data_IF_113518111904
#
_entry.id   IF_113518111904
#
_cell.length_a   1.000
_cell.length_b   1.000
_cell.length_c   1.000
_cell.angle_alpha   90.00
_cell.angle_beta   90.00
_cell.angle_gamma   90.00
#
_symmetry.space_group_name_H-M   'P 1'
#
loop_
_entity.id
_entity.type
_entity.pdbx_description
1 polymer ?
#
# COMPACT_ATOMS: atom_id res chain seq x y z
N UNK A 1 6.15 -12.52 8.68
CA UNK A 1 4.78 -12.38 8.34
C UNK A 1 4.24 -10.88 9.14
N UNK A 2 3.37 -10.05 8.55
CA UNK A 2 2.60 -8.92 8.95
C UNK A 2 1.77 -9.49 10.25
N UNK A 3 1.58 -8.36 11.15
CA UNK A 3 1.21 -8.61 12.34
C UNK A 3 0.26 -7.71 12.41
N UNK A 4 -0.11 -6.78 11.41
CA UNK A 4 -1.02 -5.56 11.20
C UNK A 4 -1.49 -5.27 9.88
N UNK A 5 -2.64 -4.54 9.43
CA UNK A 5 -2.74 -4.68 8.30
C UNK A 5 -2.38 -3.07 7.91
N UNK A 6 -2.53 -2.26 8.57
CA UNK A 6 -1.84 -0.53 8.43
C UNK A 6 -0.71 -0.86 8.86
N UNK A 7 -0.10 -1.27 9.91
CA UNK A 7 1.52 -1.45 10.77
C UNK A 7 1.73 -2.96 10.44
N UNK A 8 2.32 -3.24 9.33
CA UNK A 8 2.82 -4.38 9.01
C UNK A 8 3.39 -4.93 10.31
N UNK A 9 4.93 -4.03 10.50
CA UNK A 9 6.14 -4.48 11.48
C UNK A 9 5.87 -3.84 12.67
N UNK A 10 4.58 -3.41 13.66
CA UNK A 10 4.58 -3.15 14.59
C UNK A 10 5.09 -3.87 15.58
N UNK A 11 5.05 -5.14 15.14
CA UNK A 11 5.60 -6.09 16.67
C UNK A 11 7.25 -6.04 16.43
N UNK A 12 8.31 -5.28 15.49
CA UNK A 12 9.39 -4.92 16.21
C UNK A 12 9.77 -3.83 16.71
N UNK A 13 10.61 -3.72 17.51
CA UNK A 13 11.19 -2.66 18.12
C UNK A 13 12.44 -2.16 16.88
N UNK A 14 13.01 -0.91 17.38
CA UNK A 14 14.12 -0.30 16.71
C UNK A 14 15.62 -1.34 16.67
N UNK A 15 15.43 -1.91 17.69
CA UNK A 15 16.82 -2.40 17.83
C UNK A 15 17.13 -4.09 17.01
N UNK A 16 16.09 -4.74 16.90
CA UNK A 16 15.57 -6.14 16.10
C UNK A 16 15.41 -5.23 14.60
N UNK A 17 14.84 -3.98 14.21
CA UNK A 17 15.31 -3.45 12.77
C UNK A 17 16.97 -3.32 12.21
N UNK A 18 17.55 -2.61 13.72
CA UNK A 18 18.77 -2.15 13.25
C UNK A 18 19.46 -3.49 12.82
N UNK A 19 19.48 -4.54 14.21
CA UNK A 19 19.79 -6.16 13.15
C UNK A 19 19.89 -6.71 12.28
N UNK A 20 18.22 -6.45 11.63
CA UNK A 20 17.96 -6.90 10.25
C UNK A 20 18.42 -6.15 8.93
N UNK A 21 18.31 -4.64 9.13
CA UNK A 21 19.26 -4.47 8.67
C UNK A 21 20.84 -4.33 8.31
N UNK A 22 21.44 -4.63 9.44
CA UNK A 22 22.62 -5.09 9.41
C UNK A 22 23.29 -6.66 8.74
N UNK A 23 22.11 -7.56 9.45
CA UNK A 23 21.93 -8.75 8.78
C UNK A 23 22.44 -8.76 7.32
N UNK A 24 21.28 -7.97 6.78
CA UNK A 24 20.28 -8.34 5.31
C UNK A 24 21.84 -7.43 4.51
N UNK A 25 22.05 -5.89 4.84
CA UNK A 25 23.66 -5.26 4.44
C UNK A 25 24.82 -5.45 4.40
N UNK A 26 24.94 -6.39 5.46
CA UNK A 26 26.38 -6.54 5.93
C UNK A 26 27.45 -5.50 6.69
N UNK A 27 26.63 -4.78 7.11
CA UNK A 27 26.85 -3.50 7.65
C UNK A 27 27.04 -3.45 9.02
N UNK A 28 27.56 -2.10 9.95
CA UNK A 28 27.24 -2.11 11.06
C UNK A 28 26.32 -1.05 11.25
N UNK A 29 24.90 -1.39 11.40
CA UNK A 29 24.17 -0.24 11.49
C UNK A 29 23.38 0.13 12.73
N UNK A 30 23.66 1.22 13.66
CA UNK A 30 22.92 1.38 14.48
C UNK A 30 21.74 1.83 14.56
N UNK A 31 21.26 1.38 16.01
CA UNK A 31 19.71 1.72 16.40
C UNK A 31 18.73 3.05 16.36
N UNK A 32 19.70 3.83 15.24
CA UNK A 32 18.89 5.21 15.75
C UNK A 32 18.20 5.00 14.48
N UNK A 33 16.64 5.91 14.40
CA UNK A 33 16.23 6.50 13.67
C UNK A 33 16.68 7.10 12.39
N UNK A 34 17.23 7.97 12.34
CA UNK A 34 17.34 8.70 11.27
C UNK A 34 18.24 7.99 9.88
N UNK A 35 19.24 7.45 10.81
CA UNK A 35 20.10 6.34 10.07
C UNK A 35 19.53 5.33 9.76
N UNK A 36 18.50 4.38 9.91
CA UNK A 36 18.47 3.31 9.64
C UNK A 36 17.14 3.98 8.27
N UNK A 37 16.21 4.78 8.55
CA UNK A 37 15.67 5.87 7.57
C UNK A 37 16.81 6.28 5.79
N UNK A 38 17.72 6.79 6.57
CA UNK A 38 18.87 6.94 5.44
C UNK A 38 19.46 6.25 4.73
N UNK A 39 19.60 5.23 5.27
CA UNK A 39 20.37 3.65 4.79
C UNK A 39 19.39 3.06 4.01
N UNK A 40 17.76 2.59 4.63
CA UNK A 40 16.89 1.91 3.42
C UNK A 40 16.74 3.32 2.11
N UNK A 41 16.35 4.29 2.23
CA UNK A 41 16.78 5.44 1.26
C UNK A 41 17.66 4.91 0.24
N UNK A 42 19.23 5.27 0.82
CA UNK A 42 20.02 4.86 -0.20
C UNK A 42 20.06 3.72 -0.97
N UNK A 43 19.56 2.42 -0.03
CA UNK A 43 19.49 1.35 -0.70
C UNK A 43 18.60 1.22 -1.22
N UNK A 44 17.55 1.60 -1.35
CA UNK A 44 16.17 1.18 -1.79
C UNK A 44 15.80 2.27 -3.23
N UNK A 45 17.20 3.53 -3.28
CA UNK A 45 16.75 4.32 -4.26
C UNK A 45 17.41 3.84 -6.01
N UNK A 46 18.55 2.82 -5.63
CA UNK A 46 18.76 2.39 -7.15
C UNK A 46 17.94 1.62 -7.40
N UNK A 47 17.46 0.33 -6.60
CA UNK A 47 16.19 -0.50 -6.83
C UNK A 47 15.15 0.05 -7.82
N UNK A 48 14.81 0.82 -7.24
CA UNK A 48 13.55 2.08 -7.87
C UNK A 48 13.63 2.59 -8.80
N UNK A 49 14.93 3.29 -9.51
CA UNK A 49 15.34 3.53 -10.52
C UNK A 49 15.94 2.79 -11.58
N UNK A 50 16.08 1.30 -11.08
CA UNK A 50 16.12 0.48 -12.26
C UNK A 50 15.33 -0.42 -12.54
N UNK A 51 13.80 -0.47 -11.59
CA UNK A 51 12.69 -1.75 -11.62
C UNK A 51 11.77 -1.19 -12.75
N UNK A 52 11.98 -2.08 -13.89
CA UNK A 52 11.42 -2.42 -15.65
C UNK A 52 9.62 -2.12 -15.19
N UNK A 53 9.19 -2.20 -13.82
CA UNK A 53 7.72 -3.04 -13.51
C UNK A 53 7.62 -2.51 -11.89
N UNK A 54 6.64 -1.41 -12.07
CA UNK A 54 5.79 -0.91 -10.24
C UNK A 54 4.70 -2.26 -10.72
N UNK A 55 4.36 -3.18 -9.04
CA UNK A 55 3.42 -3.82 -8.77
C UNK A 55 2.85 -2.80 -7.32
N UNK A 56 1.91 -2.72 -7.85
CA UNK A 56 0.74 -2.00 -6.41
C UNK A 56 -0.59 -2.27 -6.12
N UNK A 57 -0.67 -2.60 -5.16
CA UNK A 57 -2.16 -2.55 -4.20
C UNK A 57 -3.16 -1.17 -5.07
N UNK A 58 -4.46 -1.09 -4.51
CA UNK A 58 -4.97 0.20 -4.26
C UNK A 58 -5.56 0.05 -2.78
N UNK A 59 -6.00 1.46 -2.38
CA UNK A 59 -6.90 1.42 -1.00
C UNK A 59 -8.40 2.03 -1.50
N UNK A 60 -8.67 2.76 -2.91
CA UNK A 60 -10.00 2.42 -3.58
C UNK A 60 -9.79 2.75 -5.14
N UNK A 61 -10.95 2.25 -6.35
CA UNK A 61 -11.14 2.31 -7.27
C UNK A 61 -11.95 3.24 -7.43
N UNK A 62 -12.33 4.18 -8.56
CA UNK A 62 -13.35 5.17 -8.44
C UNK A 62 -14.26 4.46 -10.06
N UNK A 63 -15.38 3.89 -9.62
CA UNK A 63 -16.08 3.38 -10.75
C UNK A 63 -17.00 4.29 -11.63
N UNK A 64 -16.99 5.86 -11.27
CA UNK A 64 -17.72 6.99 -12.20
C UNK A 64 -16.25 7.40 -13.47
N UNK A 65 -14.85 7.34 -12.89
CA UNK A 65 -13.59 7.62 -14.33
C UNK A 65 -12.81 6.59 -14.54
N UNK A 66 -13.05 5.36 -13.62
CA UNK A 66 -11.81 4.75 -13.19
C UNK A 66 -10.42 4.83 -12.73
N UNK A 67 -10.69 5.96 -11.82
CA UNK A 67 -9.21 6.46 -11.08
C UNK A 67 -8.83 5.52 -10.38
N UNK A 68 -7.95 5.47 -9.67
CA UNK A 68 -7.42 4.34 -9.02
C UNK A 68 -6.77 5.15 -7.72
N UNK A 69 -7.22 5.15 -6.37
CA UNK A 69 -6.74 5.80 -4.97
C UNK A 69 -5.57 4.94 -4.21
N UNK A 70 -4.38 5.45 -4.74
CA UNK A 70 -3.39 5.11 -3.42
C UNK A 70 -3.31 5.98 -2.38
N UNK A 71 -3.14 5.63 -1.21
CA UNK A 71 -3.01 6.28 0.26
C UNK A 71 -1.47 5.63 1.00
N UNK A 72 -0.26 6.36 1.07
CA UNK A 72 0.97 6.21 2.12
C UNK A 72 1.45 7.32 2.71
N UNK A 73 1.95 7.03 3.19
CA UNK A 73 3.20 7.66 4.41
C UNK A 73 4.55 8.02 4.07
N UNK A 74 4.58 7.11 3.47
CA UNK A 74 6.22 6.98 2.86
C UNK A 74 6.74 7.48 1.40
N UNK A 75 5.62 7.68 0.81
CA UNK A 75 6.01 8.11 -0.56
C UNK A 75 6.55 6.82 -1.40
N UNK A 76 6.63 5.83 -0.73
CA UNK A 76 7.04 4.28 -1.85
C UNK A 76 6.25 4.33 -3.01
N UNK A 77 4.30 3.98 -2.69
CA UNK A 77 3.88 4.15 -3.67
C UNK A 77 3.93 4.73 -4.84
N UNK A 78 4.18 6.14 -4.63
CA UNK A 78 4.15 7.43 -5.53
C UNK A 78 5.45 6.70 -6.29
N UNK A 79 6.62 6.44 -5.79
CA UNK A 79 7.98 6.53 -6.74
C UNK A 79 7.68 4.70 -7.33
N UNK A 80 6.98 3.98 -7.13
CA UNK A 80 6.36 2.93 -7.69
C UNK A 80 5.73 3.04 -9.20
N UNK A 81 4.70 4.56 -8.57
CA UNK A 81 3.76 4.35 -9.56
C UNK A 81 4.11 5.06 -11.14
N UNK A 82 5.45 5.83 -10.16
CA UNK A 82 6.23 7.17 -11.45
C UNK A 82 7.19 6.56 -12.32
N UNK A 83 7.94 6.09 -11.37
CA UNK A 83 9.55 5.89 -12.26
C UNK A 83 9.23 4.24 -13.24
N UNK A 84 8.78 3.49 -13.08
CA UNK A 84 8.66 2.77 -14.16
C UNK A 84 8.39 2.34 -15.02
N UNK A 85 8.04 1.97 -16.71
CA UNK A 85 7.56 2.16 -17.55
C UNK A 85 6.64 1.30 -17.93
N UNK A 86 6.39 0.43 -16.50
CA UNK A 86 5.30 -0.56 -16.63
C UNK A 86 4.44 -0.29 -15.49
N UNK A 87 3.26 -0.33 -15.12
CA UNK A 87 2.60 -0.32 -13.61
C UNK A 87 1.54 -1.22 -13.99
N UNK A 88 1.23 -2.24 -13.04
CA UNK A 88 0.50 -2.98 -12.73
C UNK A 88 -0.26 -2.88 -11.02
N UNK A 89 -1.30 -2.55 -11.32
CA UNK A 89 -2.17 -2.51 -10.13
C UNK A 89 -3.16 -3.99 -9.82
N UNK A 90 -3.30 -4.34 -8.90
CA UNK A 90 -3.94 -5.40 -8.30
C UNK A 90 -5.17 -4.81 -7.47
N UNK A 91 -6.83 -4.54 -7.69
CA UNK A 91 -7.58 -4.23 -6.72
C UNK A 91 -8.46 -5.34 -6.59
N UNK A 92 -9.00 -5.38 -5.27
CA UNK A 92 -10.41 -6.40 -4.95
C UNK A 92 -11.67 -5.24 -5.41
N UNK A 93 -13.02 -5.99 -5.75
CA UNK A 93 -14.02 -5.49 -6.22
C UNK A 93 -14.54 -4.56 -5.45
N UNK A 94 -14.23 -5.38 -3.76
CA UNK A 94 -15.03 -4.54 -2.65
C UNK A 94 -14.11 -3.32 -2.49
N UNK A 95 -13.62 -2.83 -3.28
CA UNK A 95 -12.54 -1.44 -3.11
C UNK A 95 -13.20 -0.45 -4.02
N UNK A 96 -13.94 -0.92 -4.65
CA UNK A 96 -14.66 0.07 -5.67
C UNK A 96 -15.71 1.11 -5.01
N UNK A 97 -15.44 1.88 -5.75
CA UNK A 97 -16.73 2.81 -4.81
C UNK A 97 -17.28 4.01 -5.83
N UNK A 98 -18.44 4.13 -5.95
CA UNK A 98 -19.05 5.13 -6.70
C UNK A 98 -18.68 5.86 -7.99
N UNK A 99 -18.43 7.30 -6.82
CA UNK A 99 -17.89 8.36 -7.01
C UNK A 99 -16.90 8.85 -6.37
N UNK A 100 -16.03 9.94 -6.77
CA UNK A 100 -15.23 10.42 -6.41
C UNK A 100 -15.13 11.33 -4.89
N UNK A 101 -16.63 11.58 -5.15
CA UNK A 101 -17.12 12.41 -3.69
C UNK A 101 -17.05 11.22 -2.34
N UNK A 102 -17.07 9.78 -2.81
CA UNK A 102 -16.89 8.95 -1.88
C UNK A 102 -15.52 8.44 -1.37
N UNK A 103 -14.62 9.08 -1.95
CA UNK A 103 -12.76 9.14 -1.95
C UNK A 103 -12.75 10.00 -0.69
N UNK A 104 -13.58 10.98 -0.54
CA UNK A 104 -13.57 12.04 0.88
C UNK A 104 -13.65 11.26 1.87
N UNK A 105 -14.79 10.12 2.12
CA UNK A 105 -15.06 9.66 2.93
C UNK A 105 -14.52 8.89 4.08
N UNK A 106 -13.44 7.79 2.79
CA UNK A 106 -12.62 6.98 2.74
C UNK A 106 -11.39 7.86 3.80
N UNK A 107 -11.09 8.53 2.83
CA UNK A 107 -9.86 9.63 3.37
C UNK A 107 -10.13 10.70 5.02
N UNK A 108 -11.27 10.67 4.84
CA UNK A 108 -11.00 11.01 6.60
C UNK A 108 -11.38 9.69 7.76
N UNK A 109 -11.24 8.29 7.43
CA UNK A 109 -11.43 7.22 7.81
C UNK A 109 -10.05 6.60 8.22
N UNK A 110 -9.62 6.16 7.05
CA UNK A 110 -8.48 5.34 6.63
C UNK A 110 -6.87 6.33 7.73
N UNK A 111 -6.96 7.45 7.71
CA UNK A 111 -5.52 8.17 8.70
C UNK A 111 -5.94 7.68 9.89
N UNK A 112 -7.49 8.23 10.69
CA UNK A 112 -7.45 8.37 11.64
C UNK A 112 -7.79 6.57 12.43
N UNK A 113 -7.89 5.94 11.85
CA UNK A 113 -8.45 4.35 12.44
C UNK A 113 -7.01 3.87 12.09
N UNK A 114 -6.18 3.85 10.79
CA UNK A 114 -5.15 3.43 11.20
C UNK A 114 -3.83 3.62 11.71
N UNK A 115 -3.81 4.88 11.81
CA UNK A 115 -2.54 5.48 12.41
C UNK A 115 -2.69 6.60 13.40
N UNK A 116 -3.75 7.23 13.62
CA UNK A 116 -4.02 8.13 14.21
C UNK A 116 -4.09 9.41 13.68
N UNK A 117 -3.59 9.81 12.48
CA UNK A 117 -3.48 10.79 11.95
C UNK A 117 -4.73 11.45 11.35
N UNK A 118 -4.48 13.08 11.15
CA UNK A 118 -5.63 14.01 11.14
C UNK A 118 -5.73 13.57 9.22
N UNK A 119 -4.83 13.67 8.48
CA UNK A 119 -4.39 13.31 7.12
C UNK A 119 -3.13 12.53 6.85
N UNK A 120 -3.55 11.95 5.85
CA UNK A 120 -1.60 11.26 5.03
C UNK A 120 -1.13 12.47 4.83
N UNK A 121 0.17 11.91 4.05
CA UNK A 121 1.46 12.27 3.67
C UNK A 121 0.79 12.63 2.34
N UNK A 122 0.43 11.45 1.67
CA UNK A 122 -0.02 10.99 -0.25
C UNK A 122 -0.98 10.81 -0.37
N UNK A 123 -1.53 11.28 -0.81
CA UNK A 123 -2.92 10.45 -1.83
C UNK A 123 -2.50 10.85 -3.00
N UNK A 124 -2.35 9.43 -4.16
CA UNK A 124 -2.30 9.74 -5.46
C UNK A 124 -3.17 8.86 -6.04
N UNK A 125 -4.00 9.61 -7.18
CA UNK A 125 -4.78 9.37 -8.03
C UNK A 125 -4.52 9.38 -9.53
N UNK A 126 -4.66 7.75 -9.95
CA UNK A 126 -3.99 7.55 -11.12
C UNK A 126 -5.49 7.39 -11.95
N UNK A 127 -5.40 8.21 -13.17
CA UNK A 127 -6.56 8.76 -13.87
C UNK A 127 -6.26 8.29 -15.58
N UNK A 128 -4.80 7.59 -16.08
CA UNK A 128 -4.88 6.95 -16.49
C UNK A 128 -3.17 6.73 -16.82
N UNK A 129 -2.62 6.80 -18.37
CA UNK A 129 -0.92 6.83 -18.35
C UNK A 129 -0.39 7.54 -18.46
N UNK A 130 0.52 7.95 -17.55
CA UNK A 130 1.52 9.57 -17.86
C UNK A 130 2.46 9.09 -18.65
N UNK A 131 2.83 9.79 -19.53
CA UNK A 131 4.04 10.28 -20.29
C UNK A 131 5.58 10.08 -19.11
N UNK A 132 6.21 9.28 -19.53
CA UNK A 132 7.76 8.95 -19.58
C UNK A 132 8.36 9.54 -19.87
N UNK A 133 9.78 10.25 -19.52
CA UNK A 133 10.79 10.33 -20.20
C UNK A 133 12.05 9.56 -20.12
N UNK A 134 12.92 9.23 -21.01
CA UNK A 134 13.87 8.49 -20.60
C UNK A 134 14.93 8.41 -22.07
N UNK A 135 15.37 8.08 -21.62
CA UNK A 135 17.27 8.23 -22.92
C UNK A 135 17.60 7.32 -23.52
N UNK A 136 17.24 7.45 -24.69
CA UNK A 136 17.20 6.68 -25.84
C UNK A 136 18.28 6.87 -27.23
N UNK A 137 19.29 6.38 -27.32
CA UNK A 137 20.34 6.93 -28.27
C UNK A 137 21.15 7.84 -28.28
N UNK A 138 21.19 8.22 -26.89
CA UNK A 138 21.61 9.68 -26.47
C UNK A 138 20.81 10.86 -26.62
N UNK A 139 19.34 10.27 -27.16
CA UNK A 139 18.04 11.17 -27.21
C UNK A 139 17.37 10.96 -26.22
N UNK A 140 16.58 12.28 -25.78
CA UNK A 140 15.26 12.28 -24.75
C UNK A 140 13.85 11.86 -25.85
N UNK A 141 13.53 11.03 -25.03
CA UNK A 141 12.36 9.71 -26.04
C UNK A 141 11.24 9.80 -24.66
N UNK A 142 9.89 10.56 -25.53
CA UNK A 142 8.69 10.89 -24.30
C UNK A 142 8.26 9.27 -25.16
N UNK A 143 7.84 8.47 -23.89
CA UNK A 143 6.31 7.36 -24.25
C UNK A 143 5.86 7.07 -23.03
N UNK A 144 4.59 6.73 -23.68
CA UNK A 144 3.23 6.80 -22.43
C UNK A 144 3.46 5.07 -21.77
N UNK A 145 3.59 5.59 -20.56
CA UNK A 145 3.72 4.47 -19.51
C UNK A 145 2.70 3.36 -19.72
N UNK A 146 2.95 2.23 -19.49
CA UNK A 146 1.58 1.05 -19.35
C UNK A 146 0.60 0.47 -18.12
N UNK A 147 -0.35 1.36 -18.04
CA UNK A 147 -0.63 1.01 -17.22
C UNK A 147 -1.81 -0.31 -16.59
N UNK A 148 -1.97 -1.40 -16.04
CA UNK A 148 -2.73 -2.40 -16.13
C UNK A 148 -3.58 -2.67 -14.53
N UNK A 149 -4.88 -2.58 -14.84
CA UNK A 149 -5.48 -2.57 -13.64
C UNK A 149 -6.22 -4.01 -13.68
N UNK A 150 -5.64 -4.84 -12.64
CA UNK A 150 -6.51 -6.16 -12.35
C UNK A 150 -7.40 -6.10 -11.24
N UNK A 151 -8.58 -6.51 -11.50
CA UNK A 151 -9.98 -6.82 -10.64
C UNK A 151 -9.68 -8.15 -10.48
N UNK A 152 -9.69 -8.17 -8.90
CA UNK A 152 -9.66 -9.38 -8.26
C UNK A 152 -10.87 -9.95 -7.65
N UNK A 153 -11.58 -10.50 -8.28
CA UNK A 153 -12.79 -11.30 -7.64
C UNK A 153 -11.95 -12.50 -6.55
N UNK A 154 -11.73 -13.61 -6.72
CA UNK A 154 -11.48 -14.60 -5.81
C UNK A 154 -12.51 -14.96 -5.12
N UNK A 155 -13.56 -14.97 -5.74
CA UNK A 155 -15.20 -15.53 -5.00
C UNK A 155 -15.93 -13.87 -4.15
N UNK A 156 -15.22 -13.07 -4.26
CA UNK A 156 -15.74 -12.00 -3.87
C UNK A 156 -16.99 -11.38 -4.58
N UNK A 157 -17.33 -11.74 -5.63
CA UNK A 157 -18.62 -11.46 -6.16
C UNK A 157 -19.87 -12.54 -5.77
N UNK A 158 -19.55 -13.19 -5.60
CA UNK A 158 -20.12 -14.73 -5.29
C UNK A 158 -20.39 -14.39 -3.76
N UNK A 159 -19.43 -13.88 -2.63
CA UNK A 159 -19.73 -13.71 -1.13
C UNK A 159 -20.46 -12.25 -1.03
N UNK A 160 -20.84 -11.62 -1.97
CA UNK A 160 -21.38 -10.09 -2.01
C UNK A 160 -23.41 -10.45 -2.31
N UNK A 161 -23.31 -11.38 -2.68
CA UNK A 161 -24.89 -11.55 -3.52
C UNK A 161 -25.30 -12.86 -2.27
N UNK A 162 -24.59 -12.75 -1.36
CA UNK A 162 -24.72 -13.97 -0.08
C UNK A 162 -25.33 -12.93 1.04
N UNK A 163 -26.82 -13.31 1.66
CA UNK A 163 -27.29 -12.04 2.79
C UNK A 163 -26.07 -12.22 3.90
N UNK A 164 -25.29 -13.36 4.12
CA UNK A 164 -24.70 -14.04 5.66
C UNK A 164 -23.31 -13.15 5.29
N UNK A 165 -22.47 -12.90 4.08
CA UNK A 165 -21.45 -12.80 4.08
C UNK A 165 -21.39 -11.07 3.48
N UNK A 166 -22.13 -10.45 2.61
CA UNK A 166 -22.27 -9.26 2.15
C UNK A 166 -21.87 -8.24 2.80
N UNK A 167 -22.36 -8.40 3.95
CA UNK A 167 -21.65 -7.12 5.41
C UNK A 167 -20.25 -6.87 5.27
N UNK A 168 -19.17 -8.61 4.84
CA UNK A 168 -17.55 -7.92 5.16
C UNK A 168 -17.25 -7.27 4.44
N UNK A 169 -17.88 -6.91 3.22
CA UNK A 169 -17.21 -5.71 2.05
C UNK A 169 -17.35 -4.51 2.52
N UNK A 170 -18.25 -4.43 3.55
CA UNK A 170 -18.44 -2.61 3.81
C UNK A 170 -17.09 -2.21 4.58
N UNK A 171 -16.19 -3.55 4.90
CA UNK A 171 -14.90 -3.40 5.62
C UNK A 171 -13.81 -2.50 4.41
N UNK A 172 -13.26 -1.33 4.29
CA UNK A 172 -12.52 -0.35 4.02
C UNK A 172 -10.88 -1.07 4.62
N UNK A 173 -10.93 -1.70 5.77
CA UNK A 173 -9.38 -2.38 5.88
C UNK A 173 -8.60 -1.03 6.55
N UNK A 174 -9.57 -0.43 7.36
CA UNK A 174 -8.97 0.62 8.59
C UNK A 174 -7.75 0.42 9.62
N UNK A 175 -8.21 -0.68 9.73
CA UNK A 175 -7.54 -1.78 10.90
C UNK A 175 -8.44 -1.25 12.07
N UNK A 176 -9.24 -0.01 12.32
CA UNK A 176 -9.77 0.48 13.88
C UNK A 176 -10.42 -0.68 14.95
N UNK A 177 -10.61 -1.83 14.01
CA UNK A 177 -11.14 -2.98 14.86
C UNK A 177 -9.87 -4.03 15.81
N UNK A 178 -8.69 -4.00 15.02
CA UNK A 178 -7.81 -4.52 15.29
C UNK A 178 -6.92 -3.56 16.67
N UNK A 179 -7.38 -2.18 16.68
CA UNK A 179 -6.45 -1.24 17.27
C UNK A 179 -7.63 -1.19 19.07
N UNK A 180 -8.31 -1.92 19.04
CA UNK A 180 -8.77 -2.31 20.00
C UNK A 180 -9.53 -3.27 20.41
N UNK A 181 -9.02 -4.55 20.01
CA UNK A 181 -9.37 -5.94 19.83
C UNK A 181 -8.53 -6.37 21.31
N UNK A 182 -9.31 -6.69 22.13
CA UNK A 182 -8.51 -7.70 23.08
C UNK A 182 -7.70 -8.51 22.98
N UNK A 183 -8.10 -9.36 21.78
CA UNK A 183 -7.55 -10.75 21.54
C UNK A 183 -6.53 -10.33 20.54
N UNK A 184 -6.45 -9.70 19.85
CA UNK A 184 -4.86 -8.77 18.74
C UNK A 184 -4.04 -8.46 20.15
N UNK A 185 -4.71 -7.47 21.29
CA UNK A 185 -3.88 -7.05 21.90
C UNK A 185 -2.78 -7.86 22.89
N UNK A 186 -3.55 -9.25 23.13
CA UNK A 186 -3.34 -9.88 23.95
C UNK A 186 -2.02 -11.22 23.33
N UNK A 187 -2.30 -11.93 22.45
CA UNK A 187 -2.04 -12.84 21.29
C UNK A 187 -1.31 -12.10 20.02
N UNK A 188 -1.13 -11.04 19.32
CA UNK A 188 -0.79 -10.37 18.33
C UNK A 188 -1.34 -10.75 17.01
N UNK A 189 -1.07 -10.50 15.99
CA UNK A 189 -1.44 -10.90 14.51
C UNK A 189 -0.71 -12.24 13.79
N UNK A 190 0.28 -12.70 14.88
CA UNK A 190 0.57 -13.42 13.85
C UNK A 190 -0.21 -14.76 14.02
N UNK A 191 -1.05 -15.19 15.38
CA UNK A 191 -1.83 -16.29 15.86
C UNK A 191 -2.90 -16.06 14.81
N UNK A 192 -3.03 -15.24 13.68
CA UNK A 192 -4.46 -15.39 12.84
C UNK A 192 -3.94 -15.72 11.72
N UNK A 193 -4.55 -16.72 11.30
CA UNK A 193 -4.15 -17.88 10.22
C UNK A 193 -3.74 -17.24 8.65
N UNK A 194 -4.28 -16.46 8.71
CA UNK A 194 -4.09 -15.94 7.13
C UNK A 194 -2.90 -14.75 6.80
N UNK A 195 -2.74 -14.35 5.80
CA UNK A 195 -2.11 -13.09 5.21
C UNK A 195 -2.63 -11.71 5.99
N UNK A 196 -3.71 -11.41 6.26
CA UNK A 196 -4.86 -10.30 7.01
C UNK A 196 -4.78 -11.05 8.39
N UNK A 197 -4.30 -10.15 9.29
CA UNK A 197 -4.64 -10.36 10.70
C UNK A 197 -6.33 -8.73 10.59
N UNK A 198 -7.50 -8.93 10.52
CA UNK A 198 -8.20 -8.25 10.44
C UNK A 198 -9.49 -9.02 10.61
N UNK A 199 -10.61 -8.56 10.53
CA UNK A 199 -12.36 -8.73 10.37
C UNK A 199 -12.47 -9.26 8.91
#
# INVERSE_FOLDING_TARGET
>A
KPSHMVMPAIHLNRKQCAKFFSDELKEDIPSDIPYMIQTARRVLREEFLKADMGITGANFGIAENGAIGLVTNEGNARIVTTIPPVHVIIIGYEKLIPKISDAAKIMRLLPRNGTGQRMVSYLTLIDGPTPIIHEKEGKLVEENKKVYVILLDNGRLKAAHDDKLKEVYQCVRCSSCLNVCPIWSTVGGHVYGYIYSGG
#
